data_IF_553556203631
#
_entry.id   IF_553556203631
#
_cell.length_a   1.000
_cell.length_b   1.000
_cell.length_c   1.000
_cell.angle_alpha   90.00
_cell.angle_beta   90.00
_cell.angle_gamma   90.00
#
_symmetry.space_group_name_H-M   'P 1'
#
loop_
_entity.id
_entity.type
_entity.pdbx_description
1 polymer ?
#
# COMPACT_ATOMS: atom_id res chain seq x y z
N UNK A 1 2.74 2.72 -11.45
CA UNK A 1 3.28 2.52 -10.37
C UNK A 1 3.04 3.12 -9.07
N UNK A 2 3.02 2.59 -7.60
CA UNK A 2 3.10 3.62 -6.64
C UNK A 2 4.21 4.29 -6.10
N UNK A 3 4.65 5.49 -7.25
CA UNK A 3 5.18 6.88 -6.44
C UNK A 3 3.90 7.51 -5.44
N UNK A 4 4.41 7.52 -4.32
CA UNK A 4 3.46 8.26 -3.17
C UNK A 4 3.04 9.37 -4.17
N UNK A 5 1.88 9.63 -4.16
CA UNK A 5 0.81 10.63 -4.78
C UNK A 5 0.52 11.96 -3.98
N UNK A 6 0.86 11.65 -2.55
CA UNK A 6 0.74 12.75 -1.83
C UNK A 6 2.16 13.72 -1.80
N UNK A 7 1.36 14.78 -2.19
CA UNK A 7 2.78 16.03 -2.52
C UNK A 7 3.34 16.24 -1.23
N UNK A 8 3.68 15.42 -0.30
CA UNK A 8 3.75 15.97 1.09
C UNK A 8 5.81 16.45 0.66
N UNK A 9 5.67 17.42 2.06
CA UNK A 9 7.60 17.74 2.13
C UNK A 9 7.94 16.52 3.22
N UNK A 10 7.39 15.59 3.16
CA UNK A 10 7.99 14.58 4.45
C UNK A 10 8.57 13.47 4.03
N UNK A 11 9.52 12.69 4.74
CA UNK A 11 10.60 11.77 4.59
C UNK A 11 10.16 10.62 3.48
N UNK A 12 10.54 10.21 2.69
CA UNK A 12 10.37 9.49 1.58
C UNK A 12 11.75 8.05 1.95
N UNK A 13 11.34 6.99 1.80
CA UNK A 13 12.74 5.76 1.68
C UNK A 13 12.27 5.62 0.06
N UNK A 14 13.56 5.35 0.27
CA UNK A 14 13.77 5.10 -1.90
C UNK A 14 14.56 3.56 -1.97
N UNK A 15 14.06 3.33 -3.06
CA UNK A 15 13.95 1.71 -3.33
C UNK A 15 15.84 1.67 -3.83
N UNK A 16 16.41 0.75 -3.49
CA UNK A 16 17.59 0.07 -3.63
C UNK A 16 18.28 -0.85 -5.01
N UNK A 17 17.17 -1.52 -4.96
CA UNK A 17 17.28 -2.33 -6.06
C UNK A 17 17.79 -1.43 -7.26
N UNK A 18 18.70 -2.86 -8.29
CA UNK A 18 19.38 -1.78 -9.47
C UNK A 18 18.49 -2.67 -10.75
N UNK A 19 17.98 -1.80 -11.70
CA UNK A 19 17.57 -1.93 -12.81
C UNK A 19 18.69 -1.82 -13.96
N UNK A 20 18.19 -1.75 -15.21
CA UNK A 20 18.56 -1.44 -16.44
C UNK A 20 19.34 -0.57 -16.83
N UNK A 21 18.57 0.40 -16.15
CA UNK A 21 18.64 1.73 -16.22
C UNK A 21 19.17 2.72 -14.95
N UNK A 22 20.08 2.00 -14.18
CA UNK A 22 20.07 2.41 -13.13
C UNK A 22 18.99 1.96 -11.62
N UNK A 23 18.84 2.58 -10.42
CA UNK A 23 18.08 2.36 -9.12
C UNK A 23 16.90 2.57 -10.13
N UNK A 24 15.77 1.38 -9.07
CA UNK A 24 14.64 2.30 -9.13
C UNK A 24 14.41 3.18 -8.62
N UNK A 25 13.19 3.96 -9.64
CA UNK A 25 12.95 5.55 -9.02
C UNK A 25 11.60 5.10 -8.08
N UNK A 26 11.26 4.89 -7.26
CA UNK A 26 10.28 3.88 -6.74
C UNK A 26 10.81 4.82 -5.06
N UNK A 27 9.90 5.49 -4.86
CA UNK A 27 9.43 6.40 -3.39
C UNK A 27 8.35 5.91 -2.80
N UNK A 28 8.47 5.86 -1.50
CA UNK A 28 7.49 6.30 -0.44
C UNK A 28 7.69 6.73 0.88
N UNK A 29 6.59 7.44 1.06
CA UNK A 29 6.22 7.99 2.50
C UNK A 29 6.04 7.66 3.40
N UNK A 30 6.48 7.61 4.49
CA UNK A 30 5.68 6.81 5.88
C UNK A 30 4.39 6.51 6.10
N UNK A 31 3.38 7.48 5.74
CA UNK A 31 1.72 6.90 5.37
C UNK A 31 1.58 5.81 4.46
N UNK A 32 2.24 5.90 3.30
CA UNK A 32 1.75 5.20 1.98
C UNK A 32 2.69 3.86 2.61
N UNK A 33 3.80 3.53 2.86
CA UNK A 33 4.38 1.97 3.15
C UNK A 33 3.73 1.44 4.51
N UNK A 34 3.75 2.67 5.62
CA UNK A 34 2.76 1.67 6.85
C UNK A 34 1.64 1.61 6.64
N UNK A 35 0.43 1.96 5.47
CA UNK A 35 -1.13 1.60 5.44
C UNK A 35 -1.28 0.22 4.52
N UNK A 36 0.03 0.48 3.32
CA UNK A 36 -0.41 -0.36 2.05
C UNK A 36 0.29 -1.35 2.22
N UNK A 37 1.34 -1.49 3.19
CA UNK A 37 2.14 -2.69 3.40
C UNK A 37 3.11 -3.06 4.79
N UNK A 38 2.33 -2.03 5.95
CA UNK A 38 2.43 -2.79 7.06
C UNK A 38 3.81 -2.21 7.74
N UNK A 39 5.21 -1.58 6.57
CA UNK A 39 6.43 -1.10 6.69
C UNK A 39 6.29 0.45 7.22
N UNK A 40 7.57 0.69 7.92
CA UNK A 40 7.67 2.19 8.53
C UNK A 40 9.29 2.47 7.81
N UNK A 41 9.20 3.46 6.93
CA UNK A 41 9.96 4.31 6.57
C UNK A 41 11.43 4.62 6.78
N UNK A 42 11.52 5.19 8.01
CA UNK A 42 12.59 5.65 8.08
C UNK A 42 13.32 4.03 8.78
N UNK A 43 12.85 2.96 9.79
CA UNK A 43 13.43 1.74 9.38
C UNK A 43 13.50 1.10 8.14
N UNK A 44 13.19 1.28 6.80
CA UNK A 44 13.39 0.64 5.45
C UNK A 44 14.80 1.41 5.20
N UNK A 45 14.89 2.91 5.62
CA UNK A 45 15.73 3.84 4.94
C UNK A 45 17.13 3.23 5.32
N UNK A 46 16.64 2.54 6.70
CA UNK A 46 18.54 2.53 7.45
C UNK A 46 18.78 0.49 6.54
N UNK A 47 17.56 0.04 6.61
CA UNK A 47 18.32 -1.37 5.91
C UNK A 47 18.98 -1.06 4.38
N UNK A 48 20.32 -1.31 4.16
CA UNK A 48 20.93 -1.00 3.48
C UNK A 48 20.41 -2.13 1.85
N UNK A 49 19.49 -3.25 2.22
CA UNK A 49 18.94 -3.55 0.71
C UNK A 49 17.47 -3.75 0.80
N UNK A 50 17.32 -3.03 1.24
CA UNK A 50 15.54 -2.42 1.07
C UNK A 50 15.39 -2.71 -0.29
N UNK A 51 14.11 -2.96 -0.48
CA UNK A 51 13.40 -3.37 -1.63
C UNK A 51 12.12 -2.73 -2.02
N UNK A 52 11.52 -1.80 -2.56
CA UNK A 52 10.38 -2.13 -2.98
C UNK A 52 9.23 -2.73 -3.20
N UNK A 53 7.83 -2.35 -2.46
CA UNK A 53 7.18 -3.51 -2.54
C UNK A 53 6.51 -4.19 -4.24
N UNK A 54 7.14 -2.98 -5.28
CA UNK A 54 6.53 -3.49 -6.46
C UNK A 54 7.95 -4.40 -7.02
N UNK A 55 8.98 -4.35 -6.70
CA UNK A 55 10.24 -4.91 -6.85
C UNK A 55 10.30 -6.52 -6.47
N UNK A 56 9.49 -6.56 -5.15
CA UNK A 56 9.37 -8.23 -4.27
C UNK A 56 8.08 -8.35 -5.46
N UNK A 57 7.40 -7.86 -5.90
CA UNK A 57 6.30 -8.63 -6.80
C UNK A 57 5.06 -8.34 -6.04
N UNK A 58 4.68 -7.50 -4.87
CA UNK A 58 3.36 -7.59 -3.78
C UNK A 58 2.85 -6.66 -3.78
N UNK A 59 3.24 -4.90 -4.81
CA UNK A 59 2.36 -3.88 -4.68
C UNK A 59 1.24 -4.66 -5.42
N UNK A 60 -0.13 -3.63 -4.22
CA UNK A 60 -0.90 -3.67 -4.28
C UNK A 60 -1.60 -2.56 -5.15
N UNK A 61 -0.90 -1.49 -6.08
CA UNK A 61 -1.60 -0.66 -6.88
C UNK A 61 -2.18 -1.15 -7.82
N UNK A 62 -3.34 -0.57 -8.59
CA UNK A 62 -4.46 -0.82 -9.35
C UNK A 62 -3.88 -1.44 -10.19
N UNK A 63 -2.56 -0.75 -11.13
CA UNK A 63 -2.06 -0.85 -12.34
C UNK A 63 -1.60 -2.70 -11.87
N UNK A 64 -1.03 -2.73 -10.66
CA UNK A 64 0.09 -3.74 -10.58
C UNK A 64 -1.22 -5.26 -10.76
N UNK A 65 -2.33 -4.96 -9.76
CA UNK A 65 -3.33 -6.16 -9.55
C UNK A 65 -4.03 -6.49 -10.69
N UNK A 66 -4.40 -5.45 -11.65
CA UNK A 66 -4.90 -5.56 -13.05
C UNK A 66 -4.19 -6.49 -14.03
N UNK A 67 -2.85 -6.23 -13.87
CA UNK A 67 -1.58 -6.68 -14.57
C UNK A 67 -1.70 -8.41 -13.66
N UNK A 68 -2.28 -9.04 -12.76
CA UNK A 68 -2.17 -9.66 -12.43
C UNK A 68 -3.43 -10.87 -12.41
N UNK A 69 -4.71 -10.21 -13.15
CA UNK A 69 -5.94 -10.42 -13.16
C UNK A 69 -7.02 -10.17 -11.88
N UNK A 70 -6.45 -9.65 -11.20
CA UNK A 70 -6.95 -9.09 -9.65
C UNK A 70 -7.47 -8.18 -9.56
N UNK A 71 -8.56 -7.90 -8.31
CA UNK A 71 -9.39 -6.93 -8.58
C UNK A 71 -8.60 -5.70 -7.67
N UNK A 72 -8.72 -4.29 -8.79
CA UNK A 72 -8.08 -3.01 -8.03
C UNK A 72 -8.80 -3.02 -6.39
N UNK A 73 -7.57 -2.27 -5.81
CA UNK A 73 -8.14 -2.83 -3.92
C UNK A 73 -9.01 -1.22 -3.83
N UNK A 74 -8.91 -0.01 -4.76
CA UNK A 74 -9.90 0.86 -4.22
C UNK A 74 -8.78 1.59 -2.74
N UNK A 75 -9.63 2.15 -1.63
CA UNK A 75 -9.30 3.07 -0.66
C UNK A 75 -9.64 2.24 0.22
N UNK A 76 -8.44 0.72 0.53
CA UNK A 76 -8.80 -0.28 1.77
C UNK A 76 -8.10 0.11 2.77
N UNK A 77 -7.37 1.45 3.15
CA UNK A 77 -6.53 1.71 4.37
C UNK A 77 -7.37 1.69 5.64
N UNK A 78 -8.71 2.50 5.15
CA UNK A 78 -9.09 2.34 6.41
C UNK A 78 -10.13 0.97 6.81
N UNK A 79 -10.36 0.20 5.94
CA UNK A 79 -11.02 -0.99 6.03
C UNK A 79 -10.72 -1.77 6.65
N UNK A 80 -9.10 -1.91 6.42
CA UNK A 80 -7.99 -3.06 6.78
C UNK A 80 -7.86 -3.05 8.43
N UNK A 81 -8.04 -1.41 8.52
CA UNK A 81 -7.50 -1.11 10.36
C UNK A 81 -9.00 -0.95 10.82
N UNK A 82 -9.98 -1.02 10.79
CA UNK A 82 -10.96 -1.59 11.51
C UNK A 82 -11.61 -2.84 11.53
N UNK A 83 -11.13 -3.92 10.64
CA UNK A 83 -10.66 -5.22 10.44
C UNK A 83 -9.62 -6.12 11.23
N UNK A 84 -9.19 -4.77 11.79
CA UNK A 84 -7.55 -5.90 12.48
C UNK A 84 -6.62 -5.80 11.85
N UNK A 85 -6.82 -5.41 10.72
CA UNK A 85 -5.22 -5.61 9.99
C UNK A 85 -4.28 -4.22 10.09
N UNK A 86 -3.06 -4.95 10.15
CA UNK A 86 -1.90 -3.77 10.21
C UNK A 86 -1.64 -2.85 8.73
N UNK A 87 -2.06 -3.40 7.77
CA UNK A 87 -1.94 -2.77 6.23
C UNK A 87 -2.80 -3.53 5.21
N UNK A 88 -3.09 -2.69 4.34
CA UNK A 88 -4.26 -3.26 2.70
C UNK A 88 -3.28 -4.59 2.49
N UNK A 89 -2.45 -4.82 2.69
CA UNK A 89 -1.31 -6.11 2.35
C UNK A 89 -1.44 -7.30 3.10
N UNK A 90 -1.80 -6.72 4.37
CA UNK A 90 -2.03 -7.80 5.30
C UNK A 90 -3.57 -8.70 5.12
N UNK A 91 -4.34 -7.65 5.50
CA UNK A 91 -6.06 -8.02 4.45
C UNK A 91 -6.05 -9.06 3.74
N UNK A 92 -5.37 -8.22 2.56
CA UNK A 92 -5.08 -9.23 1.13
C UNK A 92 -5.00 -10.56 1.23
N UNK A 93 -3.73 -10.91 2.00
CA UNK A 93 -3.06 -12.39 2.13
C UNK A 93 -4.05 -12.73 3.22
N UNK A 94 -4.45 -12.00 3.98
CA UNK A 94 -4.98 -13.33 5.25
C UNK A 94 -6.40 -13.85 4.96
N UNK A 95 -7.17 -12.27 3.86
CA UNK A 95 -8.27 -12.63 3.87
C UNK A 95 -8.71 -12.58 2.01
N UNK A 96 -8.63 -13.59 1.35
CA UNK A 96 -8.68 -14.03 -0.01
C UNK A 96 -9.97 -13.21 -0.10
N UNK A 97 -11.17 -14.11 0.53
CA UNK A 97 -12.63 -14.26 0.49
C UNK A 97 -12.62 -12.43 1.18
N UNK A 98 -12.50 -12.27 2.24
CA UNK A 98 -13.17 -11.05 2.90
C UNK A 98 -12.67 -9.63 1.69
N UNK A 99 -11.99 -9.93 1.17
CA UNK A 99 -11.90 -8.55 -0.11
C UNK A 99 -12.55 -7.77 -0.65
N UNK A 100 -13.88 -9.04 -0.64
CA UNK A 100 -15.52 -8.26 -1.44
C UNK A 100 -16.02 -7.66 -0.44
N UNK A 101 -15.88 -8.13 0.87
CA UNK A 101 -16.72 -7.72 2.24
C UNK A 101 -15.99 -5.97 2.70
N UNK A 102 -14.48 -6.29 2.53
CA UNK A 102 -14.18 -5.17 2.79
C UNK A 102 -14.60 -3.85 1.98
N UNK A 103 -14.59 -3.96 0.16
CA UNK A 103 -15.16 -3.24 -0.42
C UNK A 103 -16.29 -2.24 -0.34
N UNK A 104 -17.59 -3.69 -0.15
CA UNK A 104 -18.63 -2.95 0.45
C UNK A 104 -18.88 -2.29 1.83
N UNK A 105 -18.41 -2.57 2.60
CA UNK A 105 -17.77 -1.61 3.87
C UNK A 105 -17.10 -0.32 3.34
N UNK A 106 -16.29 0.07 2.72
CA UNK A 106 -15.64 1.24 1.82
C UNK A 106 -16.87 2.19 0.98
N UNK A 107 -17.67 1.32 0.67
CA UNK A 107 -18.81 2.07 -0.28
C UNK A 107 -19.79 2.52 0.79
N UNK A 108 -20.34 2.17 1.88
CA UNK A 108 -21.06 2.54 2.62
C UNK A 108 -21.55 4.53 2.61
N UNK A 109 -22.23 4.94 2.31
CA UNK A 109 -21.68 6.82 2.66
C UNK A 109 -22.30 6.94 4.26
N UNK A 110 -21.07 7.32 5.03
CA UNK A 110 -20.97 8.17 5.89
C UNK A 110 -22.00 9.02 6.08
N UNK A 111 -23.06 9.01 6.60
CA UNK A 111 -24.40 9.97 7.03
C UNK A 111 -25.39 9.25 8.39
N UNK A 112 -24.10 9.54 9.66
CA UNK A 112 -25.04 9.62 10.74
C UNK A 112 -24.35 10.96 11.41
N UNK A 113 -25.31 11.96 10.98
CA UNK A 113 -24.99 13.52 11.77
C UNK A 113 -25.03 13.16 13.35
N UNK A 114 -23.75 13.42 13.90
CA UNK A 114 -24.11 13.50 15.40
C UNK A 114 -25.51 14.46 15.78
N UNK A 115 -26.44 14.33 16.56
CA UNK A 115 -27.35 14.90 16.94
C UNK A 115 -26.77 15.36 18.43
#
# INVERSE_FOLDING_TARGET
>A
ATRCRQKTTDFTVACRQPRKKGLCPIHFCHKCLSNRYGEDAEDKAKEAGWTCPKCRGICNCSLCRKKKGETPTGILAHAAKALGHSSVHDLLIKSSEMVAAAQTLSSFPKKIKKV
#
